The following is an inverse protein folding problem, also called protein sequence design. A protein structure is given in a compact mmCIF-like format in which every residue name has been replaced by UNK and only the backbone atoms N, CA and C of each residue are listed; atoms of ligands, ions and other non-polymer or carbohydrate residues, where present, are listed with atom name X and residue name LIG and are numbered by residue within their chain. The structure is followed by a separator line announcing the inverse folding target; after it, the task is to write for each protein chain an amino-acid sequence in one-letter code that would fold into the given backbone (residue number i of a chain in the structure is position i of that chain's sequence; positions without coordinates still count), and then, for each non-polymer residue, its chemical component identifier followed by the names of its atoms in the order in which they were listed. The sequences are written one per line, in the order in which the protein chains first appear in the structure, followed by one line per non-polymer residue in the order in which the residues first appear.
data_IF_773558065052
#
_entry.id   IF_773558065052
#
_cell.length_a   1.000
_cell.length_b   1.000
_cell.length_c   1.000
_cell.angle_alpha   90.00
_cell.angle_beta   90.00
_cell.angle_gamma   90.00
#
_symmetry.space_group_name_H-M   'P 1'
#
loop_
_entity.id
_entity.type
_entity.pdbx_description
1 polymer ?
#
# COMPACT_ATOMS: atom_id res chain seq x y z
N UNK A 1 -19.53 -2.87 -7.08
CA UNK A 1 -19.97 -1.93 -8.10
C UNK A 1 -20.18 -0.33 -7.70
N UNK A 2 -20.51 0.15 -6.65
CA UNK A 2 -20.93 1.48 -6.51
C UNK A 2 -19.78 2.52 -5.67
N UNK A 3 -19.27 1.99 -4.90
CA UNK A 3 -17.79 1.97 -4.49
C UNK A 3 -16.92 2.58 -5.55
N UNK A 4 -16.60 1.38 -6.60
CA UNK A 4 -15.85 1.97 -7.72
C UNK A 4 -16.55 3.38 -8.91
N UNK A 5 -17.08 3.03 -8.89
CA UNK A 5 -17.85 4.51 -9.31
C UNK A 5 -17.59 5.78 -8.61
N UNK A 6 -17.94 5.70 -7.48
CA UNK A 6 -17.61 7.03 -6.35
C UNK A 6 -16.23 6.88 -6.13
N UNK A 7 -15.15 6.29 -6.33
CA UNK A 7 -14.36 6.59 -5.95
C UNK A 7 -13.06 6.61 -7.42
N UNK A 8 -13.29 6.52 -8.20
CA UNK A 8 -13.20 7.14 -9.71
C UNK A 8 -13.51 8.20 -9.72
N UNK A 9 -15.12 9.16 -9.49
CA UNK A 9 -15.30 10.29 -9.69
C UNK A 9 -14.44 11.45 -7.88
N UNK A 10 -14.19 11.41 -7.37
CA UNK A 10 -13.78 11.28 -5.90
C UNK A 10 -12.22 11.42 -6.58
N UNK A 11 -11.21 10.63 -6.93
CA UNK A 11 -10.05 10.85 -7.47
C UNK A 11 -10.34 12.01 -8.81
N UNK A 12 -11.15 11.63 -9.51
CA UNK A 12 -10.83 13.14 -10.92
C UNK A 12 -11.33 14.69 -10.41
N UNK A 13 -12.33 14.53 -8.51
CA UNK A 13 -12.25 15.47 -7.98
C UNK A 13 -11.38 16.14 -7.89
N UNK A 14 -10.86 15.71 -6.71
CA UNK A 14 -9.86 16.32 -6.18
C UNK A 14 -8.62 16.08 -7.18
N UNK A 15 -7.85 15.68 -7.88
CA UNK A 15 -7.01 15.77 -9.08
C UNK A 15 -7.35 16.62 -10.37
N UNK A 16 -8.77 16.71 -11.07
CA UNK A 16 -8.95 17.39 -11.79
C UNK A 16 -8.56 16.17 -13.22
N UNK A 17 -8.27 16.76 -14.11
CA UNK A 17 -7.72 15.91 -15.42
C UNK A 17 -6.17 15.73 -15.22
N UNK A 18 -5.03 17.04 -14.61
CA UNK A 18 -4.12 16.92 -14.38
C UNK A 18 -3.62 17.81 -13.00
N UNK A 19 -2.98 17.43 -12.54
CA UNK A 19 -2.41 17.76 -10.94
C UNK A 19 -1.42 18.98 -11.05
N UNK A 20 -0.93 19.37 -12.32
CA UNK A 20 -0.43 20.64 -12.25
C UNK A 20 -1.03 21.50 -13.04
N UNK A 21 -2.10 21.25 -13.50
CA UNK A 21 -3.09 22.43 -14.51
C UNK A 21 -3.73 23.37 -13.55
N UNK A 22 -3.67 23.14 -12.40
CA UNK A 22 -4.68 23.38 -11.76
C UNK A 22 -4.80 23.65 -10.00
N UNK A 23 -3.59 24.93 -9.59
CA UNK A 23 -3.01 25.25 -7.83
C UNK A 23 -3.91 24.60 -6.79
N UNK A 24 -5.49 24.34 -7.04
CA UNK A 24 -6.22 24.25 -6.19
C UNK A 24 -6.43 22.84 -6.38
N UNK A 25 -6.01 21.61 -6.67
CA UNK A 25 -6.11 20.31 -6.92
C UNK A 25 -5.13 19.65 -6.27
N UNK A 26 -5.48 18.66 -5.64
CA UNK A 26 -4.73 18.23 -4.73
C UNK A 26 -4.33 16.14 -4.92
N UNK A 27 -3.18 15.69 -4.62
CA UNK A 27 -3.20 14.48 -5.30
C UNK A 27 -3.84 13.83 -4.36
N UNK A 28 -5.06 12.61 -4.71
CA UNK A 28 -5.59 11.93 -4.27
C UNK A 28 -4.94 10.18 -3.87
N UNK A 29 -5.30 10.00 -2.90
CA UNK A 29 -4.32 8.85 -2.10
C UNK A 29 -5.42 7.74 -2.03
N UNK A 30 -5.36 6.71 -2.49
CA UNK A 30 -6.42 5.70 -2.59
C UNK A 30 -5.78 4.55 -1.39
N UNK A 31 -6.98 4.44 -0.49
CA UNK A 31 -6.43 3.27 0.91
C UNK A 31 -7.71 2.51 1.27
N UNK A 32 -8.05 1.83 2.28
CA UNK A 32 -5.99 1.29 2.38
C UNK A 32 -6.33 -0.25 1.37
N UNK A 33 -5.24 -0.07 1.30
CA UNK A 33 -4.75 -1.06 0.06
C UNK A 33 -4.04 -2.43 0.61
N UNK A 34 -5.26 -3.57 1.07
CA UNK A 34 -5.90 -3.78 0.68
C UNK A 34 -6.98 -4.54 1.58
N UNK A 35 -8.30 -4.84 1.65
CA UNK A 35 -9.22 -5.34 2.51
C UNK A 35 -9.81 -5.01 3.53
N UNK A 36 -8.73 -4.14 4.07
CA UNK A 36 -8.88 -4.05 5.73
C UNK A 36 -10.25 -3.71 5.77
N UNK A 37 -11.00 -3.43 5.45
CA UNK A 37 -12.92 -3.55 5.97
C UNK A 37 -13.46 -5.04 5.76
N UNK A 38 -12.31 -5.84 5.58
CA UNK A 38 -12.77 -7.31 6.00
C UNK A 38 -12.57 -7.51 7.40
N UNK A 39 -11.86 -6.76 8.22
CA UNK A 39 -11.37 -7.65 9.33
C UNK A 39 -12.37 -8.35 10.58
N UNK A 40 -11.54 -9.22 10.97
CA UNK A 40 -12.17 -10.63 11.06
C UNK A 40 -12.90 -9.90 12.57
N UNK A 41 -14.05 -10.53 13.03
CA UNK A 41 -14.83 -9.73 13.60
C UNK A 41 -15.54 -8.58 13.82
N UNK A 42 -15.32 -7.54 12.92
CA UNK A 42 -15.97 -6.10 12.77
C UNK A 42 -14.57 -4.82 13.41
N UNK A 43 -13.54 -6.14 14.37
CA UNK A 43 -12.29 -5.44 15.12
C UNK A 43 -11.29 -4.35 14.15
N UNK A 44 -10.79 -3.51 14.39
CA UNK A 44 -10.23 -2.39 14.07
C UNK A 44 -8.57 -2.98 13.81
N UNK A 45 -7.78 -3.16 12.78
CA UNK A 45 -6.21 -3.61 12.77
C UNK A 45 -6.57 -5.31 12.78
N UNK A 46 -7.74 -5.64 12.74
CA UNK A 46 -7.51 -7.18 13.15
C UNK A 46 -7.34 -7.99 11.52
N UNK A 47 -7.00 -9.40 11.99
CA UNK A 47 -6.76 -10.56 10.57
C UNK A 47 -7.86 -10.30 9.42
N UNK A 48 -7.43 -10.42 8.46
CA UNK A 48 -7.97 -10.48 7.23
C UNK A 48 -7.64 -11.83 6.85
N UNK A 49 -8.55 -12.63 6.53
CA UNK A 49 -8.60 -13.91 5.80
C UNK A 49 -9.21 -14.23 4.46
N UNK A 50 -8.90 -14.11 3.34
CA UNK A 50 -9.64 -14.38 2.06
C UNK A 50 -9.32 -14.80 0.98
N UNK A 51 -10.30 -15.33 0.12
CA UNK A 51 -9.46 -15.94 -0.95
C UNK A 51 -9.23 -15.06 -2.06
N UNK A 52 -8.22 -15.53 -2.62
CA UNK A 52 -8.13 -14.78 -4.19
C UNK A 52 -8.74 -14.34 -5.00
N UNK A 53 -9.96 -15.03 -5.66
CA UNK A 53 -11.25 -14.94 -5.96
C UNK A 53 -12.07 -14.00 -5.50
N UNK A 54 -12.50 -14.30 -4.21
CA UNK A 54 -12.83 -13.21 -3.14
C UNK A 54 -12.48 -11.80 -2.92
N UNK A 55 -11.38 -11.58 -2.91
CA UNK A 55 -10.08 -10.51 -3.22
C UNK A 55 -10.46 -9.72 -4.55
N UNK A 56 -9.98 -10.17 -5.46
CA UNK A 56 -10.38 -9.73 -6.85
C UNK A 56 -11.59 -9.66 -7.06
N UNK A 57 -12.49 -10.11 -6.72
CA UNK A 57 -13.84 -9.58 -7.12
C UNK A 57 -14.62 -8.73 -6.33
N UNK A 58 -14.43 -8.26 -5.24
CA UNK A 58 -14.67 -7.74 -4.21
C UNK A 58 -14.31 -6.70 -4.00
N UNK A 59 -13.25 -7.12 -3.17
CA UNK A 59 -12.21 -6.24 -2.26
C UNK A 59 -11.38 -4.87 -3.49
N UNK A 60 -10.90 -5.52 -4.51
CA UNK A 60 -9.70 -4.76 -5.14
C UNK A 60 -10.35 -3.94 -5.93
N UNK A 61 -11.90 -4.41 -6.66
CA UNK A 61 -11.72 -3.51 -7.67
C UNK A 61 -12.44 -1.94 -7.87
N UNK A 62 -12.56 -1.36 -6.32
CA UNK A 62 -12.46 0.14 -6.08
C UNK A 62 -10.90 0.50 -6.26
N UNK A 63 -10.03 -0.14 -6.43
CA UNK A 63 -8.48 0.36 -6.02
C UNK A 63 -8.18 0.51 -7.65
N UNK A 64 -8.79 -0.98 -8.22
CA UNK A 64 -8.31 -0.85 -9.58
C UNK A 64 -8.95 0.50 -10.60
N UNK A 65 -10.40 0.93 -10.13
CA UNK A 65 -11.11 2.16 -10.52
C UNK A 65 -10.29 3.40 -10.19
N UNK A 66 -9.49 3.65 -9.21
CA UNK A 66 -8.53 4.57 -8.73
C UNK A 66 -7.55 4.65 -9.48
N UNK A 67 -7.06 3.58 -9.95
CA UNK A 67 -6.03 3.52 -10.81
C UNK A 67 -6.28 4.34 -12.04
N UNK A 68 -7.18 3.29 -12.93
CA UNK A 68 -8.06 3.69 -14.06
C UNK A 68 -8.65 5.43 -14.01
N UNK A 69 -8.61 6.06 -12.67
CA UNK A 69 -8.82 7.21 -12.83
C UNK A 69 -7.88 8.22 -12.66
N UNK A 70 -6.36 7.78 -12.46
CA UNK A 70 -5.18 8.33 -12.20
C UNK A 70 -4.64 8.56 -11.22
N UNK A 71 -5.42 8.16 -10.34
CA UNK A 71 -4.71 8.25 -8.72
C UNK A 71 -3.21 8.29 -8.38
N UNK A 72 -2.67 9.61 -7.72
CA UNK A 72 -1.24 9.83 -7.56
C UNK A 72 -0.57 8.92 -6.73
N UNK A 73 -0.96 8.42 -5.73
CA UNK A 73 -0.58 7.41 -4.81
C UNK A 73 -1.77 6.66 -4.14
N UNK A 74 -1.12 4.68 -3.78
CA UNK A 74 -1.73 4.19 -3.08
C UNK A 74 -1.25 4.23 -1.10
N UNK A 75 -1.90 3.68 -0.78
CA UNK A 75 -1.50 3.56 0.67
C UNK A 75 -1.61 2.07 1.33
N UNK A 76 -0.50 1.42 1.72
CA UNK A 76 -0.87 0.12 2.37
C UNK A 76 -1.85 -0.10 3.19
N UNK A 77 -2.71 -1.01 3.72
CA UNK A 77 -3.23 -1.52 4.96
C UNK A 77 -2.79 -1.85 5.76
N UNK A 78 -3.14 -1.73 7.46
CA UNK A 78 -2.50 -2.61 8.66
C UNK A 78 -2.77 -3.78 8.87
N UNK A 79 -4.52 -4.56 8.02
CA UNK A 79 -4.20 -5.84 8.34
C UNK A 79 -3.36 -6.96 7.59
N UNK A 80 -2.88 -7.82 8.38
CA UNK A 80 -2.97 -9.24 7.08
C UNK A 80 -3.69 -9.68 5.60
N UNK A 81 -3.52 -9.81 4.78
CA UNK A 81 -4.12 -10.63 3.79
C UNK A 81 -3.49 -11.87 3.56
N UNK A 82 -5.09 -12.88 3.88
CA UNK A 82 -4.08 -13.98 4.12
C UNK A 82 -2.99 -14.53 4.94
N UNK A 83 -2.59 -14.09 5.57
CA UNK A 83 -1.32 -14.13 6.66
C UNK A 83 -0.60 -13.37 6.63
N UNK A 84 -0.17 -12.16 5.35
CA UNK A 84 0.76 -11.69 5.13
C UNK A 84 0.37 -10.23 5.13
N UNK A 85 1.20 -9.44 6.15
CA UNK A 85 0.73 -7.64 6.70
C UNK A 85 1.07 -7.20 5.35
N UNK A 86 -0.28 -6.14 4.88
CA UNK A 86 -0.12 -5.95 3.42
C UNK A 86 1.22 -5.03 3.29
N UNK A 87 1.89 -3.93 4.24
CA UNK A 87 3.05 -3.17 3.88
C UNK A 87 4.30 -4.56 3.09
N UNK A 88 4.06 -5.62 3.77
CA UNK A 88 4.95 -6.34 3.40
C UNK A 88 4.76 -7.52 2.52
N UNK A 89 3.41 -7.86 2.09
CA UNK A 89 3.10 -8.28 1.32
C UNK A 89 3.44 -7.88 -0.45
N UNK A 90 4.06 -8.69 -1.19
CA UNK A 90 4.74 -8.65 -2.55
C UNK A 90 3.74 -9.27 -3.43
N UNK A 91 3.02 -9.76 -3.42
CA UNK A 91 1.58 -10.54 -4.17
C UNK A 91 0.98 -9.25 -4.42
N UNK A 92 0.55 -8.60 -2.79
CA UNK A 92 -0.49 -7.13 -3.70
C UNK A 92 0.14 -5.82 -4.45
N UNK A 93 1.75 -5.57 -3.59
CA UNK A 93 2.16 -4.14 -3.72
C UNK A 93 3.04 -4.59 -4.90
N UNK A 94 3.34 -5.51 -5.31
CA UNK A 94 4.32 -5.77 -6.85
C UNK A 94 3.63 -6.63 -7.51
N UNK A 95 3.45 -7.68 -7.45
CA UNK A 95 2.64 -8.68 -8.63
C UNK A 95 1.32 -7.81 -9.04
N UNK A 96 0.38 -7.52 -8.23
CA UNK A 96 -0.99 -7.08 -8.54
C UNK A 96 -1.31 -5.54 -9.05
N UNK A 97 0.31 -4.50 -7.99
CA UNK A 97 -0.16 -3.24 -8.14
C UNK A 97 0.52 -3.05 -9.46
N UNK A 98 2.29 -3.57 -8.93
CA UNK A 98 3.06 -2.96 -10.20
C UNK A 98 2.99 -3.43 -11.59
N UNK A 99 2.77 -4.90 -11.34
CA UNK A 99 3.41 -5.97 -12.42
C UNK A 99 1.79 -6.41 -13.74
N UNK A 100 0.46 -6.61 -12.38
CA UNK A 100 -0.84 -6.60 -13.47
C UNK A 100 -1.44 -5.43 -13.62
N UNK A 101 -1.23 -4.37 -12.92
CA UNK A 101 -1.90 -3.58 -12.80
C UNK A 101 -1.26 -1.78 -13.64
N UNK A 102 -0.21 -2.47 -13.43
CA UNK A 102 0.94 -1.48 -14.61
C UNK A 102 0.59 0.14 -13.58
N UNK A 103 0.97 -0.27 -12.56
CA UNK A 103 0.64 1.28 -11.05
C UNK A 103 2.35 1.45 -11.20
N UNK A 104 2.20 3.10 -11.73
CA UNK A 104 3.63 3.76 -11.72
C UNK A 104 3.71 4.99 -10.88
N UNK A 105 2.78 5.19 -10.12
CA UNK A 105 2.37 5.75 -9.15
C UNK A 105 2.96 5.29 -7.45
N UNK A 106 3.12 6.11 -6.68
CA UNK A 106 3.69 6.40 -4.98
C UNK A 106 3.08 5.60 -4.48
N UNK A 107 3.46 4.23 -3.54
CA UNK A 107 2.95 3.31 -2.72
C UNK A 107 3.61 3.57 -1.22
N UNK A 108 3.03 4.60 -0.18
CA UNK A 108 3.13 5.19 1.04
C UNK A 108 2.45 3.81 1.95
N UNK A 109 3.03 3.45 3.09
CA UNK A 109 3.18 3.27 4.28
C UNK A 109 2.11 3.98 4.84
N UNK A 110 0.97 3.22 5.25
CA UNK A 110 0.01 4.19 6.58
C UNK A 110 1.03 4.32 7.78
N UNK A 111 0.54 5.41 8.63
CA UNK A 111 0.89 5.46 10.11
C UNK A 111 1.67 4.47 10.42
N UNK A 112 3.05 3.89 11.04
CA UNK A 112 4.01 3.65 11.34
C UNK A 112 3.75 1.73 10.85
N UNK A 113 3.05 1.46 9.96
CA UNK A 113 2.95 0.19 9.19
C UNK A 113 3.91 -0.56 8.83
N UNK A 114 5.15 0.06 8.83
CA UNK A 114 6.25 -0.20 8.25
C UNK A 114 6.97 -1.11 9.78
N UNK A 115 6.59 -0.27 10.89
CA UNK A 115 7.31 -0.60 12.72
C UNK A 115 6.42 -1.65 12.57
N UNK A 116 5.03 -1.81 12.75
CA UNK A 116 4.17 -2.58 12.31
C UNK A 116 4.62 -3.77 12.46
N UNK A 117 5.54 -3.88 11.28
CA UNK A 117 5.48 -5.68 11.44
C UNK A 117 6.23 -6.60 12.06
N UNK A 118 6.98 -5.96 12.86
CA UNK A 118 7.48 -6.69 13.90
C UNK A 118 6.33 -7.15 15.01
N UNK A 119 5.62 -6.17 15.11
CA UNK A 119 4.30 -6.93 16.61
C UNK A 119 3.13 -7.77 15.51
N UNK A 120 3.25 -8.19 14.06
CA UNK A 120 2.40 -8.96 13.06
C UNK A 120 3.74 -10.59 13.73
N UNK A 121 4.77 -9.87 14.10
CA UNK A 121 5.50 -11.23 13.87
C UNK A 121 6.42 -11.39 12.35
N UNK A 122 6.30 -10.63 11.88
CA UNK A 122 7.03 -11.15 10.16
C UNK A 122 8.22 -10.44 10.68
N UNK A 123 8.78 -9.24 11.11
CA UNK A 123 9.87 -9.03 10.96
C UNK A 123 10.43 -9.07 12.56
N UNK A 124 12.24 -9.15 12.58
CA UNK A 124 12.96 -9.23 13.80
C UNK A 124 12.95 -8.05 14.60
N UNK A 125 13.63 -7.19 13.65
CA UNK A 125 13.54 -5.58 14.02
C UNK A 125 13.26 -4.54 13.18
N UNK A 126 13.61 -3.07 13.71
CA UNK A 126 13.03 -1.86 12.63
C UNK A 126 14.15 -2.46 10.86
N UNK A 127 15.40 -2.71 10.68
CA UNK A 127 15.79 -2.89 10.29
C UNK A 127 15.46 -3.93 9.14
N UNK A 128 14.86 -4.92 9.45
CA UNK A 128 14.60 -6.30 8.71
C UNK A 128 13.21 -5.47 8.47
N UNK A 129 12.56 -5.17 9.35
CA UNK A 129 11.00 -4.19 8.51
C UNK A 129 11.28 -3.38 7.43
N UNK A 130 11.94 -2.72 7.39
CA UNK A 130 11.85 -1.73 6.79
C UNK A 130 12.81 -2.41 5.28
N UNK A 131 13.39 -3.16 5.31
CA UNK A 131 13.81 -4.30 4.40
C UNK A 131 12.60 -5.22 3.58
N UNK A 132 11.91 -5.31 4.31
CA UNK A 132 10.70 -6.23 3.70
C UNK A 132 10.03 -5.49 3.43
N UNK A 133 9.38 -4.02 4.00
CA UNK A 133 8.62 -3.39 3.05
C UNK A 133 9.06 -2.27 1.68
N UNK A 134 10.37 -2.51 1.88
CA UNK A 134 10.80 -1.73 0.54
C UNK A 134 11.00 -2.78 -0.84
N UNK A 135 11.31 -3.95 -0.26
CA UNK A 135 11.26 -5.11 -0.93
C UNK A 135 9.77 -5.66 -1.61
N UNK A 136 9.03 -5.64 -0.88
CA UNK A 136 7.58 -6.08 -1.48
C UNK A 136 6.67 -4.83 -1.73
N UNK A 137 7.36 -3.38 -1.63
CA UNK A 137 6.86 -2.36 -2.71
C UNK A 137 6.62 -1.22 -2.44
N UNK A 138 6.55 -1.02 -1.06
CA UNK A 138 6.21 0.27 0.12
C UNK A 138 7.74 1.37 -0.51
N UNK A 139 6.99 2.67 -1.01
CA UNK A 139 8.01 3.48 -1.61
C UNK A 139 8.14 4.74 -0.77
N UNK A 140 7.71 5.08 0.63
CA UNK A 140 7.73 6.15 1.49
C UNK A 140 6.88 5.14 2.97
N UNK A 141 8.06 5.32 3.93
CA UNK A 141 7.66 5.16 4.98
C UNK A 141 7.13 6.47 5.73
N UNK A 142 6.19 6.63 6.34
CA UNK A 142 5.11 7.42 7.51
C UNK A 142 5.52 6.90 9.05
N UNK A 143 5.79 7.94 9.20
CA UNK A 143 5.87 8.30 11.21
C UNK A 143 7.01 7.51 11.51
N UNK A 144 7.23 5.96 11.34
CA UNK A 144 8.30 5.51 11.87
C UNK A 144 9.90 5.67 10.95
N UNK A 145 10.81 5.33 11.78
CA UNK A 145 12.09 6.08 10.89
C UNK A 145 13.21 4.90 11.03
N UNK A 146 12.71 3.68 10.10
CA UNK A 146 13.20 2.73 10.07
C UNK A 146 14.23 3.53 8.76
N UNK A 147 13.84 3.84 7.20
CA UNK A 147 14.49 3.82 6.72
C UNK A 147 15.80 4.73 6.57
N UNK A 148 15.18 6.10 7.43
CA UNK A 148 16.22 6.91 8.00
C UNK A 148 17.71 6.57 9.08
N UNK A 149 16.91 5.90 9.73
CA UNK A 149 18.28 4.77 10.63
C UNK A 149 19.12 3.56 9.73
N UNK A 150 17.98 3.50 9.19
CA UNK A 150 18.46 1.38 8.61
C UNK A 150 18.96 1.52 7.39
N UNK A 151 18.18 2.70 6.28
CA UNK A 151 18.34 2.61 4.72
C UNK A 151 20.08 2.72 4.50
N UNK A 152 20.61 3.83 4.67
CA UNK A 152 22.31 3.44 4.11
C UNK A 152 22.96 2.42 4.53
N UNK A 153 23.05 1.72 5.41
CA UNK A 153 23.84 0.72 5.99
C UNK A 153 23.14 -0.67 5.18
N UNK A 154 21.85 -0.86 5.40
CA UNK A 154 21.00 -1.62 4.29
C UNK A 154 21.58 -1.63 2.72
N UNK A 155 21.58 -0.39 1.98
CA UNK A 155 21.85 0.06 1.02
C UNK A 155 23.81 -0.80 0.37
N UNK A 156 24.23 -0.46 1.62
CA UNK A 156 25.66 -0.16 1.52
C UNK A 156 26.09 -1.97 1.23
N UNK A 157 25.41 -3.02 2.56
CA UNK A 157 24.84 -3.94 2.48
C UNK A 157 24.65 -5.09 1.07
N UNK A 158 24.32 -4.32 -0.31
CA UNK A 158 23.55 -4.85 -0.92
C UNK A 158 22.00 -5.89 -0.03
N UNK A 159 21.33 -5.29 0.63
CA UNK A 159 20.14 -6.04 0.57
C UNK A 159 18.84 -5.12 1.12
N UNK A 160 19.02 -3.96 0.33
CA UNK A 160 17.90 -3.33 -0.27
C UNK A 160 18.35 -3.09 -1.69
N UNK A 161 17.55 -3.20 -3.12
CA UNK A 161 17.48 -2.82 -4.07
C UNK A 161 17.62 -0.95 -4.75
N UNK A 162 18.87 -0.37 -4.69
CA UNK A 162 19.09 0.82 -5.21
C UNK A 162 18.02 1.50 -6.04
N UNK A 163 17.92 0.52 -6.84
CA UNK A 163 16.13 1.21 -7.60
C UNK A 163 14.74 1.49 -6.79
N UNK A 164 15.03 1.00 -5.14
CA UNK A 164 14.34 1.33 -4.39
C UNK A 164 14.24 2.50 -3.14
#
# INVERSE_FOLDING_TARGET
YLTSVLTAAKVRGYQGEALSADPRKVAACAKHFAAYGGAEGGRDYNTVDVSEQRLRNVYLPPFKAALNAGVATVMASFNTVSGVPAHANSHLLTEVLREEWQYDGMVVSDWTGVQELIAHGLAEDGADAIRQALGAGVDMEMVSTHITEHGEKLLAAGAIDPAR
#
